data_IF_428991984259
#
_entry.id   IF_428991984259
#
_cell.length_a   1.000
_cell.length_b   1.000
_cell.length_c   1.000
_cell.angle_alpha   90.00
_cell.angle_beta   90.00
_cell.angle_gamma   90.00
#
_symmetry.space_group_name_H-M   'P 1'
#
loop_
_entity.id
_entity.type
_entity.pdbx_description
1 polymer ?
#
# COMPACT_ATOMS: atom_id res chain seq x y z
N UNK A 1 -30.90 -3.37 31.65
CA UNK A 1 -30.75 -1.83 30.78
C UNK A 1 -29.69 -1.75 32.04
N UNK A 2 -28.32 -1.27 30.69
CA UNK A 2 -28.58 -1.50 29.20
C UNK A 2 -27.26 -1.71 29.11
N UNK A 3 -27.18 -2.52 27.48
CA UNK A 3 -26.22 -3.18 26.67
C UNK A 3 -25.01 -1.86 26.84
N UNK A 4 -23.64 -1.66 26.81
CA UNK A 4 -23.37 -0.54 26.29
C UNK A 4 -22.91 -0.99 24.90
N UNK A 5 -23.51 -0.15 23.89
CA UNK A 5 -22.94 -0.28 22.74
C UNK A 5 -21.50 0.10 22.34
N UNK A 6 -20.74 -0.80 21.75
CA UNK A 6 -19.49 -0.77 21.33
C UNK A 6 -19.01 0.31 20.45
N UNK A 7 -17.75 1.60 20.62
CA UNK A 7 -17.78 2.42 19.95
C UNK A 7 -17.28 2.55 18.75
N UNK A 8 -17.77 3.53 18.26
CA UNK A 8 -17.83 3.38 16.67
C UNK A 8 -16.43 4.04 16.18
N UNK A 9 -15.55 3.01 15.63
CA UNK A 9 -13.80 2.87 15.38
C UNK A 9 -14.42 3.78 14.18
N UNK A 10 -15.12 3.93 13.28
CA UNK A 10 -14.68 4.34 11.83
C UNK A 10 -14.68 6.20 12.17
N UNK A 11 -15.56 6.13 13.24
CA UNK A 11 -15.48 8.05 13.97
C UNK A 11 -13.84 7.83 14.24
N UNK A 12 -13.39 7.35 14.59
CA UNK A 12 -12.08 7.51 15.19
C UNK A 12 -11.05 7.07 14.18
N UNK A 13 -10.77 6.63 13.94
CA UNK A 13 -10.21 6.54 12.31
C UNK A 13 -10.30 7.58 11.73
N UNK A 14 -11.40 8.38 10.90
CA UNK A 14 -11.71 9.64 10.95
C UNK A 14 -11.19 10.97 11.65
N UNK A 15 -11.50 10.44 12.75
CA UNK A 15 -10.95 11.58 13.99
C UNK A 15 -9.42 11.33 14.34
N UNK A 16 -8.56 10.55 13.66
CA UNK A 16 -7.33 10.58 13.90
C UNK A 16 -6.57 11.05 12.71
N UNK A 17 -7.30 11.01 11.15
CA UNK A 17 -6.96 11.65 10.39
C UNK A 17 -7.01 13.48 10.65
N UNK A 18 -8.04 13.51 11.32
CA UNK A 18 -8.51 14.63 11.97
C UNK A 18 -7.92 15.30 12.82
N UNK A 19 -7.36 15.00 14.39
CA UNK A 19 -6.52 15.03 15.26
C UNK A 19 -5.13 15.61 15.11
N UNK A 20 -4.34 14.25 14.18
CA UNK A 20 -3.40 14.81 13.95
C UNK A 20 -3.11 16.48 13.45
N UNK A 21 -4.05 16.71 12.87
CA UNK A 21 -4.44 18.29 12.78
C UNK A 21 -4.61 19.78 14.27
N UNK A 22 -4.74 19.06 14.96
CA UNK A 22 -5.11 20.71 15.65
C UNK A 22 -4.36 20.82 17.11
N UNK A 23 -2.82 20.47 17.08
CA UNK A 23 -2.18 20.75 18.66
C UNK A 23 -0.74 21.48 17.97
N UNK A 24 -0.78 22.18 17.72
CA UNK A 24 0.54 22.87 17.13
C UNK A 24 0.50 24.57 17.87
N UNK A 25 0.48 25.09 19.09
CA UNK A 25 0.40 26.23 19.62
C UNK A 25 1.79 26.36 20.76
N UNK A 26 3.25 26.97 19.93
CA UNK A 26 4.00 27.49 21.06
C UNK A 26 4.25 28.96 20.69
N UNK A 27 3.80 29.77 21.49
CA UNK A 27 4.09 31.14 21.26
C UNK A 27 4.99 31.67 20.87
N UNK A 28 5.14 32.86 19.87
CA UNK A 28 6.22 34.10 19.70
C UNK A 28 5.98 34.84 20.31
N UNK A 29 7.49 35.71 20.45
CA UNK A 29 7.22 36.96 21.43
C UNK A 29 7.91 38.09 19.66
N UNK A 30 7.82 39.35 20.00
CA UNK A 30 7.36 40.41 19.34
C UNK A 30 8.30 40.78 18.66
N UNK A 31 7.96 41.42 17.45
CA UNK A 31 8.20 42.68 16.79
C UNK A 31 9.36 42.87 16.30
N UNK A 32 9.65 43.57 14.92
CA UNK A 32 9.71 44.67 14.71
C UNK A 32 9.92 45.14 13.21
N UNK A 33 9.17 46.32 12.39
CA UNK A 33 8.72 47.57 11.48
C UNK A 33 9.35 47.05 10.29
N UNK A 34 8.13 47.13 9.64
CA UNK A 34 7.99 47.91 8.41
C UNK A 34 8.98 48.48 7.01
N UNK A 35 8.36 47.81 5.90
CA UNK A 35 8.48 49.28 4.60
C UNK A 35 7.99 48.67 3.35
N UNK A 36 7.20 49.72 3.34
CA UNK A 36 6.22 49.78 1.59
C UNK A 36 7.17 50.53 0.68
N UNK A 37 6.79 49.50 -0.68
CA UNK A 37 7.02 50.11 -1.59
C UNK A 37 6.63 49.68 -2.82
N UNK A 38 5.25 50.60 -3.64
CA UNK A 38 4.79 51.11 -4.49
C UNK A 38 4.33 49.44 -5.99
N UNK A 39 3.19 49.74 -5.89
CA UNK A 39 2.73 49.08 -7.41
C UNK A 39 3.26 50.14 -8.77
N UNK A 40 3.32 49.21 -9.83
CA UNK A 40 3.78 49.36 -10.88
C UNK A 40 3.33 48.57 -12.17
N UNK A 41 2.14 49.35 -13.03
CA UNK A 41 1.29 48.74 -13.81
C UNK A 41 2.07 48.70 -15.48
N UNK A 42 1.49 47.53 -15.74
CA UNK A 42 2.25 47.00 -17.29
C UNK A 42 1.78 45.83 -17.74
N UNK A 43 0.61 46.50 -18.97
CA UNK A 43 0.13 45.30 -20.04
C UNK A 43 1.58 44.54 -20.45
N UNK A 44 1.03 43.18 -21.22
CA UNK A 44 1.64 42.77 -22.64
C UNK A 44 1.22 41.40 -22.61
N UNK A 45 0.58 41.24 -23.52
CA UNK A 45 0.39 39.80 -24.17
C UNK A 45 0.03 38.46 -23.31
N UNK A 46 -1.56 37.82 -24.32
CA UNK A 46 -1.73 36.87 -24.17
C UNK A 46 -0.99 35.63 -24.85
N UNK A 47 0.17 35.41 -24.24
CA UNK A 47 0.88 33.76 -24.66
C UNK A 47 0.07 33.11 -24.21
N UNK A 48 -0.40 31.96 -25.36
CA UNK A 48 -0.73 30.91 -24.98
C UNK A 48 -0.28 29.93 -24.15
N UNK A 49 -0.80 29.69 -23.17
CA UNK A 49 -0.11 29.00 -21.53
C UNK A 49 0.04 27.77 -21.69
N UNK A 50 1.26 27.14 -21.78
CA UNK A 50 0.81 25.49 -22.60
C UNK A 50 -0.14 24.61 -20.54
N UNK A 51 -0.71 24.30 -20.80
CA UNK A 51 -1.36 23.38 -20.09
C UNK A 51 -0.63 22.83 -18.76
N UNK A 52 -1.26 23.54 -17.63
CA UNK A 52 -0.45 23.26 -16.05
C UNK A 52 0.18 21.51 -16.10
N UNK A 53 1.50 21.12 -15.58
CA UNK A 53 2.16 20.18 -15.12
C UNK A 53 1.16 19.19 -15.03
N UNK A 54 -0.10 19.11 -14.30
CA UNK A 54 -1.21 18.01 -13.78
C UNK A 54 -1.87 17.62 -15.12
N UNK A 55 -2.42 18.25 -16.05
CA UNK A 55 -2.87 17.91 -17.07
C UNK A 55 -2.66 17.32 -18.03
N UNK A 56 -0.91 17.22 -18.36
CA UNK A 56 -0.18 16.11 -19.02
C UNK A 56 0.33 14.58 -18.40
N UNK A 57 -0.23 14.61 -17.32
CA UNK A 57 0.03 13.23 -16.16
C UNK A 57 -1.06 12.06 -16.42
N UNK A 58 -2.49 12.56 -17.30
CA UNK A 58 -3.06 12.10 -17.73
C UNK A 58 -3.54 10.77 -19.06
N UNK A 59 -2.43 11.16 -19.64
CA UNK A 59 -2.36 10.75 -20.83
C UNK A 59 -1.26 9.41 -21.36
N UNK A 60 -1.13 8.73 -20.22
CA UNK A 60 -0.10 7.74 -20.13
C UNK A 60 -0.53 6.44 -19.50
N UNK A 61 -1.64 6.88 -18.84
CA UNK A 61 -2.16 5.39 -18.25
C UNK A 61 -2.91 4.13 -18.73
N UNK A 62 -1.67 3.72 -19.65
CA UNK A 62 -2.79 2.67 -20.36
C UNK A 62 -3.96 1.81 -19.60
N UNK A 63 -4.77 1.07 -19.81
CA UNK A 63 -5.53 0.21 -19.27
C UNK A 63 -5.24 -0.58 -18.43
N UNK A 64 -6.16 -0.72 -17.20
CA UNK A 64 -4.83 -1.59 -16.29
C UNK A 64 -5.63 -3.40 -17.20
N UNK A 65 -4.91 -3.77 -18.03
CA UNK A 65 -5.32 -4.83 -18.71
C UNK A 65 -4.16 -6.32 -17.86
N UNK A 66 -4.07 -6.01 -16.69
CA UNK A 66 -3.31 -7.02 -16.05
C UNK A 66 -3.19 -6.92 -14.60
N UNK A 67 -2.22 -7.53 -14.18
CA UNK A 67 -2.28 -7.58 -12.29
C UNK A 67 -1.57 -6.53 -12.21
N UNK A 68 -1.51 -6.11 -10.54
CA UNK A 68 -1.01 -5.18 -9.71
C UNK A 68 0.35 -5.73 -10.16
N UNK A 69 1.52 -5.00 -10.09
CA UNK A 69 2.89 -4.99 -9.87
C UNK A 69 3.73 -4.84 -8.84
N UNK A 70 3.69 -5.53 -8.10
CA UNK A 70 4.18 -5.35 -6.36
C UNK A 70 5.52 -5.16 -6.11
N UNK A 71 6.55 -4.65 -7.05
CA UNK A 71 7.95 -3.97 -7.09
C UNK A 71 7.14 -2.22 -8.04
N UNK A 72 6.67 -2.30 -8.58
CA UNK A 72 6.24 -0.93 -8.59
C UNK A 72 6.06 0.26 -7.67
N UNK A 73 6.79 1.24 -7.66
CA UNK A 73 6.50 1.96 -6.04
C UNK A 73 5.77 3.43 -6.37
N UNK A 74 5.62 3.45 -7.73
CA UNK A 74 4.54 4.87 -8.02
C UNK A 74 3.22 4.21 -8.22
N UNK A 75 2.94 2.68 -8.26
CA UNK A 75 1.50 2.66 -8.75
C UNK A 75 1.03 1.78 -7.84
N UNK A 76 1.31 1.91 -6.39
CA UNK A 76 0.72 1.75 -5.38
C UNK A 76 1.39 0.55 -4.06
N UNK A 77 2.82 0.41 -4.62
CA UNK A 77 3.74 -0.10 -3.23
C UNK A 77 4.80 0.45 -3.28
N UNK A 78 4.76 1.65 -2.29
CA UNK A 78 6.05 2.38 -2.06
C UNK A 78 6.68 1.81 -1.17
N UNK A 79 7.97 2.34 -1.26
CA UNK A 79 8.94 2.02 -0.16
C UNK A 79 8.70 2.99 1.10
N UNK A 80 9.41 2.86 2.35
CA UNK A 80 9.37 3.15 3.55
C UNK A 80 9.23 5.07 2.99
N UNK A 81 10.22 5.07 2.84
CA UNK A 81 10.86 6.55 2.18
C UNK A 81 9.51 7.37 1.31
N UNK A 82 8.70 6.64 0.07
CA UNK A 82 7.94 7.18 -0.39
C UNK A 82 6.73 6.99 0.03
N UNK A 83 6.65 6.42 1.63
CA UNK A 83 5.15 6.88 2.39
C UNK A 83 4.81 8.42 2.50
N UNK A 84 3.43 8.05 2.16
CA UNK A 84 3.04 9.70 2.90
C UNK A 84 3.75 9.99 4.44
N UNK A 85 3.88 11.00 4.58
CA UNK A 85 4.53 11.56 5.69
C UNK A 85 2.93 11.77 6.77
N UNK A 86 3.40 11.82 7.90
CA UNK A 86 2.17 11.95 9.16
C UNK A 86 1.71 13.48 9.32
N UNK A 87 3.05 13.97 8.55
CA UNK A 87 2.60 15.53 9.25
C UNK A 87 2.87 16.55 8.24
N UNK A 88 2.09 15.55 6.80
CA UNK A 88 1.91 16.47 5.85
C UNK A 88 1.37 15.62 5.16
N UNK A 89 0.49 16.70 3.82
CA UNK A 89 -0.06 15.96 2.81
C UNK A 89 1.18 16.17 1.82
N UNK A 90 1.49 14.76 1.00
CA UNK A 90 1.84 14.32 0.14
C UNK A 90 1.02 14.29 -1.52
N UNK A 91 1.21 15.20 -2.24
CA UNK A 91 0.53 15.41 -3.60
C UNK A 91 0.52 14.12 -4.72
N UNK A 92 1.39 13.24 -4.06
CA UNK A 92 2.05 11.71 -4.83
C UNK A 92 0.58 10.82 -4.44
N UNK A 93 -0.55 11.24 -3.15
CA UNK A 93 -1.75 10.66 -2.44
C UNK A 93 -2.64 11.43 -2.04
N UNK A 94 -2.74 12.28 -2.38
CA UNK A 94 -4.21 12.89 -1.70
C UNK A 94 -4.37 14.09 -3.22
N UNK A 95 -5.37 14.48 -3.14
CA UNK A 95 -5.80 15.67 -3.94
C UNK A 95 -5.89 16.79 -2.66
N UNK A 96 -5.05 18.12 -3.49
CA UNK A 96 -4.50 19.11 -2.71
C UNK A 96 -5.20 20.04 -3.38
N UNK A 97 -6.22 20.90 -3.07
CA UNK A 97 -6.96 22.04 -3.69
C UNK A 97 -6.28 23.20 -3.75
N UNK A 98 -5.93 23.58 -5.07
CA UNK A 98 -5.44 25.17 -5.76
C UNK A 98 -5.70 26.12 -4.61
N UNK A 99 -4.56 26.91 -3.94
CA UNK A 99 -5.07 28.10 -2.87
C UNK A 99 -4.36 27.50 -1.95
N UNK A 100 -4.88 26.26 -1.33
CA UNK A 100 -4.91 25.93 0.25
C UNK A 100 -3.62 25.27 0.78
N UNK A 101 -3.13 26.90 0.97
CA UNK A 101 -1.42 27.03 2.03
C UNK A 101 -1.66 26.02 3.46
N UNK A 102 -2.84 25.56 3.79
CA UNK A 102 -3.46 25.31 4.82
C UNK A 102 -4.76 24.32 5.14
N UNK A 103 -4.22 23.03 5.57
CA UNK A 103 -5.40 21.75 6.48
C UNK A 103 -6.73 22.13 6.58
N UNK A 104 -7.37 22.08 5.36
CA UNK A 104 -8.41 21.59 4.73
C UNK A 104 -8.43 20.17 5.22
N UNK A 105 -9.97 19.49 5.99
CA UNK A 105 -9.79 18.60 6.36
C UNK A 105 -10.25 17.53 5.20
N UNK A 106 -10.74 17.75 4.05
CA UNK A 106 -11.32 17.24 3.09
C UNK A 106 -9.99 16.61 1.99
N UNK A 107 -8.79 16.30 2.35
CA UNK A 107 -8.22 15.52 1.50
C UNK A 107 -8.34 14.56 1.35
N UNK A 108 -8.73 14.04 0.22
CA UNK A 108 -8.86 12.70 -0.25
C UNK A 108 -7.92 12.01 -1.06
N UNK A 109 -7.52 10.81 -0.45
CA UNK A 109 -6.88 10.28 -1.41
C UNK A 109 -7.62 10.18 -2.63
N UNK A 110 -6.48 10.07 -3.82
CA UNK A 110 -6.75 9.86 -5.21
C UNK A 110 -6.16 8.48 -6.24
N UNK A 111 -4.95 7.55 -5.12
CA UNK A 111 -5.27 6.50 -5.08
C UNK A 111 -4.88 5.50 -4.06
N UNK A 112 -4.98 3.99 -4.28
CA UNK A 112 -4.50 3.49 -3.49
C UNK A 112 -2.75 2.76 -2.65
N UNK A 113 -2.28 2.36 -1.62
CA UNK A 113 -1.14 2.03 -1.27
C UNK A 113 -1.30 1.25 -0.27
N UNK A 114 -0.43 0.47 -0.49
CA UNK A 114 0.38 -0.66 0.61
C UNK A 114 1.73 -0.84 0.51
N UNK A 115 2.23 -1.01 1.78
CA UNK A 115 3.62 -1.28 2.12
C UNK A 115 3.91 -2.41 2.28
N UNK A 116 5.05 -2.95 1.57
CA UNK A 116 5.77 -4.07 1.71
C UNK A 116 6.94 -4.48 2.45
N UNK A 117 6.77 -5.79 3.51
CA UNK A 117 8.13 -5.50 4.34
C UNK A 117 7.99 -7.14 4.96
N UNK A 118 9.58 -7.65 4.89
CA UNK A 118 9.59 -8.24 5.75
C UNK A 118 10.08 -8.70 7.01
N UNK A 119 9.10 -9.20 7.97
CA UNK A 119 9.29 -9.12 9.37
C UNK A 119 10.64 -10.41 9.55
N UNK A 120 11.70 -9.29 10.45
CA UNK A 120 13.45 -9.13 10.77
C UNK A 120 12.91 -9.96 12.21
N UNK A 121 12.17 -9.22 13.00
CA UNK A 121 12.21 -9.16 14.57
C UNK A 121 11.29 -8.70 14.82
N UNK A 122 10.92 -9.96 16.06
CA UNK A 122 9.48 -9.52 16.99
C UNK A 122 9.66 -9.37 18.18
N UNK A 123 9.74 -8.18 19.00
CA UNK A 123 9.68 -7.61 20.19
C UNK A 123 8.40 -7.42 21.21
N UNK A 124 8.29 -8.30 22.23
CA UNK A 124 7.04 -7.51 23.24
C UNK A 124 7.95 -7.46 24.40
N UNK A 125 8.51 -5.81 24.75
CA UNK A 125 9.16 -5.52 26.03
C UNK A 125 8.13 -4.45 26.56
N UNK A 126 7.58 -3.17 26.07
CA UNK A 126 6.09 -2.60 26.67
C UNK A 126 5.33 -2.33 25.75
N UNK A 127 5.35 -2.32 24.41
CA UNK A 127 4.41 -2.49 23.04
C UNK A 127 5.02 -3.78 22.48
N UNK A 128 3.82 -4.43 21.57
CA UNK A 128 4.29 -5.02 20.57
C UNK A 128 4.73 -4.35 19.05
N UNK A 129 5.96 -4.54 18.98
CA UNK A 129 6.82 -4.29 17.73
C UNK A 129 7.52 -5.35 17.10
N UNK A 130 7.52 -4.82 15.70
CA UNK A 130 8.61 -5.50 14.74
C UNK A 130 9.46 -4.84 14.45
N UNK A 131 10.50 -4.80 13.44
CA UNK A 131 11.14 -4.61 12.72
C UNK A 131 11.12 -5.37 11.26
N UNK A 132 10.75 -4.59 10.75
CA UNK A 132 10.66 -4.98 9.21
C UNK A 132 11.44 -4.29 8.34
N UNK A 133 11.91 -5.17 6.92
CA UNK A 133 12.95 -4.96 5.82
C UNK A 133 12.11 -4.24 4.73
N UNK A 134 12.09 -3.16 4.23
CA UNK A 134 11.33 -3.44 2.96
C UNK A 134 11.62 -3.48 1.76
N UNK A 135 11.44 -3.71 0.46
CA UNK A 135 12.10 -4.29 -0.78
C UNK A 135 13.15 -3.44 -1.17
N UNK A 136 13.73 -2.39 -0.44
CA UNK A 136 14.87 -1.23 -0.97
C UNK A 136 16.05 -1.72 0.26
N UNK A 137 15.74 -2.71 1.64
CA UNK A 137 16.23 -2.99 2.54
C UNK A 137 16.45 -2.25 3.62
N UNK A 138 15.25 -0.92 3.75
CA UNK A 138 15.25 -0.30 4.80
C UNK A 138 14.66 -0.75 5.89
N UNK A 139 15.30 -0.77 6.74
CA UNK A 139 15.16 -1.42 8.20
C UNK A 139 14.02 -0.30 9.13
N UNK A 140 12.84 -0.71 9.26
CA UNK A 140 11.97 0.33 10.11
C UNK A 140 11.20 -0.10 10.82
N UNK A 141 10.61 0.45 12.33
CA UNK A 141 9.79 -0.27 13.05
C UNK A 141 8.20 -0.09 13.09
N UNK A 142 7.40 -1.36 13.08
CA UNK A 142 6.21 -1.39 13.14
C UNK A 142 5.31 -1.67 14.50
N UNK A 143 4.92 -0.63 15.37
CA UNK A 143 4.21 -0.17 16.32
C UNK A 143 3.10 -0.25 16.48
N UNK A 144 2.12 -1.68 17.65
CA UNK A 144 1.05 -1.79 18.13
C UNK A 144 0.75 -0.74 19.44
N UNK A 145 0.13 0.45 19.47
CA UNK A 145 -0.11 1.47 20.61
C UNK A 145 -0.76 0.25 21.70
N UNK A 146 -1.94 -0.42 21.10
CA UNK A 146 -3.02 -0.68 21.92
C UNK A 146 -2.78 -2.40 22.32
N UNK A 147 -3.08 -3.34 23.78
CA UNK A 147 -2.75 -4.37 23.59
C UNK A 147 -3.42 -5.32 22.87
N UNK A 148 -2.46 -6.47 22.82
CA UNK A 148 -3.09 -7.86 21.76
C UNK A 148 -4.32 -8.31 21.97
N UNK A 149 -5.69 -7.72 22.70
CA UNK A 149 -6.81 -8.08 22.71
C UNK A 149 -7.49 -7.99 21.45
N UNK A 150 -7.02 -7.02 20.42
CA UNK A 150 -7.55 -6.05 19.79
C UNK A 150 -7.22 -6.88 17.88
N UNK A 151 -6.24 -7.87 18.19
CA UNK A 151 -5.49 -8.91 17.30
C UNK A 151 -6.01 -10.60 16.90
N UNK A 152 -7.09 -10.74 17.76
CA UNK A 152 -7.66 -11.96 17.69
C UNK A 152 -7.66 -13.10 16.42
N UNK A 153 -7.51 -12.01 15.35
CA UNK A 153 -7.43 -12.85 14.00
C UNK A 153 -6.08 -13.24 13.38
N UNK A 154 -5.15 -12.59 14.20
CA UNK A 154 -3.60 -12.78 14.06
C UNK A 154 -2.97 -14.13 14.68
N UNK A 155 -2.40 -14.94 14.12
CA UNK A 155 -1.64 -16.07 15.03
C UNK A 155 -0.36 -15.42 15.01
N UNK A 156 -0.18 -16.11 16.31
CA UNK A 156 1.92 -15.67 16.79
C UNK A 156 2.86 -16.13 15.80
N UNK A 157 2.42 -17.19 14.98
CA UNK A 157 3.32 -18.14 13.50
C UNK A 157 2.98 -17.11 12.48
N UNK A 158 2.10 -16.15 12.32
CA UNK A 158 2.34 -14.94 11.26
C UNK A 158 3.11 -14.10 11.56
N UNK A 159 3.01 -13.85 12.67
CA UNK A 159 4.51 -12.70 12.90
C UNK A 159 5.69 -13.35 13.15
N UNK A 160 6.02 -14.62 12.89
CA UNK A 160 7.49 -15.09 12.55
C UNK A 160 8.34 -14.14 11.75
N UNK A 161 9.51 -14.35 12.44
CA UNK A 161 10.93 -13.95 11.02
C UNK A 161 10.32 -14.55 9.85
N UNK A 162 10.49 -13.94 8.61
CA UNK A 162 10.76 -14.43 7.24
C UNK A 162 9.74 -13.88 6.25
N UNK A 163 8.19 -14.00 7.54
CA UNK A 163 7.25 -13.44 6.66
C UNK A 163 6.65 -12.44 5.83
N UNK A 164 6.11 -11.98 5.21
CA UNK A 164 5.71 -10.54 4.80
C UNK A 164 4.57 -9.70 5.55
N UNK A 165 4.93 -9.34 6.01
CA UNK A 165 3.76 -7.85 6.62
C UNK A 165 3.45 -6.82 4.91
N UNK A 166 2.27 -6.65 4.82
CA UNK A 166 1.59 -6.01 4.35
C UNK A 166 0.44 -5.39 5.13
N UNK A 167 0.78 -3.72 4.67
CA UNK A 167 -0.33 -2.47 5.57
C UNK A 167 -0.77 -1.79 4.46
N UNK A 168 -1.89 -1.72 4.38
CA UNK A 168 -2.75 -0.76 4.07
C UNK A 168 -2.90 0.79 4.00
N UNK A 169 -2.74 1.59 3.46
CA UNK A 169 -2.68 2.80 3.92
C UNK A 169 -1.82 3.36 5.18
N UNK A 170 -0.86 3.24 4.83
CA UNK A 170 0.23 3.07 6.16
C UNK A 170 0.84 4.64 6.04
N UNK A 171 1.59 5.67 7.22
CA UNK A 171 2.07 6.94 6.91
C UNK A 171 3.33 6.47 7.68
N UNK A 172 4.45 7.24 7.01
CA UNK A 172 5.88 7.16 7.74
C UNK A 172 5.89 8.17 8.72
N UNK A 173 6.72 7.62 10.11
CA UNK A 173 6.63 8.81 10.63
C UNK A 173 8.42 8.58 11.28
N UNK A 174 9.07 9.65 10.93
CA UNK A 174 10.39 9.88 11.51
C UNK A 174 11.04 10.17 12.76
N UNK A 175 9.74 10.17 13.76
CA UNK A 175 9.59 9.92 15.09
C UNK A 175 9.05 9.51 16.02
N UNK A 176 8.65 8.06 15.96
CA UNK A 176 8.02 7.27 16.44
C UNK A 176 7.85 7.13 18.11
N UNK A 177 8.94 7.88 18.90
CA UNK A 177 8.64 7.95 20.52
C UNK A 177 8.85 6.58 21.03
N UNK A 178 9.50 5.46 20.50
CA UNK A 178 9.32 4.62 21.31
C UNK A 178 11.22 4.14 21.11
N UNK A 179 11.87 4.02 22.37
CA UNK A 179 13.46 3.27 22.45
C UNK A 179 13.59 2.46 21.36
N UNK A 180 14.50 2.42 20.89
CA UNK A 180 15.30 1.64 20.03
C UNK A 180 14.58 1.83 18.14
N UNK A 181 13.17 2.62 18.28
CA UNK A 181 12.86 2.68 17.09
C UNK A 181 12.77 4.13 16.23
N UNK A 182 13.91 4.71 15.67
CA UNK A 182 14.20 6.15 15.40
C UNK A 182 12.76 6.57 14.20
N UNK A 183 12.11 5.81 13.26
CA UNK A 183 11.45 5.76 12.48
C UNK A 183 10.55 4.88 12.24
N UNK A 184 9.61 4.50 12.00
CA UNK A 184 8.65 3.46 11.59
C UNK A 184 7.10 3.96 11.18
N UNK A 185 6.27 3.17 11.44
CA UNK A 185 4.67 3.11 11.11
C UNK A 185 4.11 2.49 12.52
N UNK A 186 3.23 3.41 12.73
CA UNK A 186 1.84 3.40 13.80
C UNK A 186 0.84 2.72 13.69
N UNK A 187 0.48 1.34 13.89
CA UNK A 187 -0.98 0.36 13.31
C UNK A 187 -1.62 0.66 14.69
N UNK A 188 -2.90 1.39 14.13
CA UNK A 188 -4.19 1.53 15.07
C UNK A 188 -5.20 0.08 15.14
N UNK A 189 -4.94 -0.57 13.92
CA UNK A 189 -6.46 -0.72 13.41
C UNK A 189 -5.55 -2.30 12.95
N UNK A 190 -5.91 -3.57 13.64
CA UNK A 190 -5.63 -4.68 12.77
C UNK A 190 -6.46 -5.04 11.40
N UNK A 191 -7.61 -3.98 11.02
CA UNK A 191 -8.02 -4.38 9.44
C UNK A 191 -6.99 -4.15 8.39
N UNK A 192 -5.66 -2.99 8.91
CA UNK A 192 -4.64 -2.53 7.72
C UNK A 192 -3.52 -3.47 7.92
N UNK A 193 -3.72 -4.73 8.44
CA UNK A 193 -2.64 -6.12 7.86
C UNK A 193 -3.13 -7.13 7.70
N UNK A 194 -2.14 -7.22 6.30
CA UNK A 194 -2.17 -9.08 6.46
C UNK A 194 -1.08 -9.33 6.09
N UNK A 195 -0.45 -10.81 6.64
CA UNK A 195 0.53 -11.20 6.92
C UNK A 195 0.30 -12.61 5.80
N UNK A 196 1.28 -12.16 5.08
CA UNK A 196 1.58 -13.55 3.92
C UNK A 196 3.13 -14.74 4.73
N UNK A 197 2.48 -15.36 4.64
CA UNK A 197 3.38 -17.10 5.38
C UNK A 197 4.87 -17.21 4.34
N UNK A 198 5.62 -16.24 3.30
CA UNK A 198 6.20 -16.21 3.16
C UNK A 198 7.40 -15.53 2.84
N UNK A 199 8.38 -15.17 1.95
CA UNK A 199 9.47 -13.86 2.21
C UNK A 199 8.90 -12.97 1.28
N UNK A 200 9.58 -11.56 1.22
CA UNK A 200 8.94 -10.73 0.61
C UNK A 200 9.80 -10.90 -0.57
N UNK A 201 10.89 -11.19 -0.74
CA UNK A 201 11.21 -11.89 -2.01
C UNK A 201 10.32 -12.73 -2.88
N UNK A 202 9.99 -13.70 -2.43
CA UNK A 202 8.89 -14.95 -3.19
C UNK A 202 7.67 -14.48 -3.49
N UNK A 203 7.11 -13.37 -2.47
CA UNK A 203 5.65 -13.00 -3.08
C UNK A 203 6.34 -11.45 -4.15
N UNK A 204 7.36 -11.35 -4.45
CA UNK A 204 7.51 -10.38 -5.23
C UNK A 204 8.23 -11.36 -6.65
N UNK A 205 8.43 -12.21 -6.44
CA UNK A 205 8.59 -13.20 -7.69
C UNK A 205 7.63 -13.53 -7.92
N UNK A 206 6.58 -13.65 -7.12
CA UNK A 206 5.24 -14.15 -7.45
C UNK A 206 4.61 -13.06 -8.52
N UNK A 207 4.41 -11.99 -7.95
CA UNK A 207 3.77 -10.96 -9.02
C UNK A 207 4.97 -11.02 -10.09
N UNK A 208 6.03 -10.87 -10.17
CA UNK A 208 6.38 -11.26 -11.59
C UNK A 208 6.24 -11.85 -12.46
N UNK A 209 5.76 -13.44 -11.85
CA UNK A 209 5.87 -14.24 -12.77
C UNK A 209 4.19 -14.39 -13.27
N UNK A 210 3.23 -13.60 -12.53
CA UNK A 210 2.05 -13.00 -12.39
C UNK A 210 1.67 -12.21 -14.02
N UNK A 211 2.99 -11.27 -14.08
CA UNK A 211 2.96 -10.76 -15.18
C UNK A 211 3.00 -11.10 -16.52
N UNK A 212 3.95 -12.25 -16.03
CA UNK A 212 4.87 -13.20 -17.31
C UNK A 212 3.87 -14.34 -17.78
N UNK A 213 3.14 -15.52 -17.46
CA UNK A 213 2.20 -16.49 -16.68
C UNK A 213 0.32 -16.38 -17.12
N UNK A 214 0.49 -15.38 -16.77
CA UNK A 214 -1.45 -15.10 -15.99
C UNK A 214 -1.91 -14.15 -17.46
N UNK A 215 -0.94 -12.94 -17.44
CA UNK A 215 -1.30 -12.19 -18.56
C UNK A 215 -1.99 -12.31 -19.70
N UNK A 216 -2.58 -11.97 -21.41
CA UNK A 216 -2.52 -12.34 -21.97
C UNK A 216 -2.12 -11.14 -23.09
N UNK A 217 -0.62 -11.20 -23.78
CA UNK A 217 -0.43 -10.90 -24.98
C UNK A 217 -0.45 -11.41 -26.17
N UNK A 218 -1.50 -10.13 -27.25
CA UNK A 218 -1.72 -10.57 -28.48
C UNK A 218 -2.66 -11.72 -28.92
N UNK A 219 -3.26 -11.69 -27.48
CA UNK A 219 -4.46 -12.97 -27.26
C UNK A 219 -3.98 -14.48 -27.30
N UNK A 220 -2.45 -14.72 -26.75
CA UNK A 220 -1.85 -15.38 -26.26
C UNK A 220 -1.41 -15.61 -24.97
N UNK A 221 -1.32 -16.54 -23.94
CA UNK A 221 -0.56 -16.71 -22.79
C UNK A 221 0.31 -17.81 -22.98
N UNK A 222 1.74 -17.00 -22.06
CA UNK A 222 2.45 -17.90 -21.99
C UNK A 222 2.61 -19.42 -20.60
N UNK A 223 3.11 -20.73 -21.21
CA UNK A 223 2.42 -22.07 -20.32
C UNK A 223 3.71 -22.13 -19.62
N UNK A 224 3.17 -21.70 -18.11
CA UNK A 224 4.17 -22.23 -17.20
C UNK A 224 4.59 -23.07 -16.68
N UNK A 225 4.86 -23.90 -18.15
CA UNK A 225 5.46 -25.28 -17.59
C UNK A 225 6.57 -25.52 -18.42
N UNK A 226 6.43 -24.94 -20.02
CA UNK A 226 7.37 -25.07 -20.67
C UNK A 226 7.75 -23.67 -21.72
N UNK A 227 7.24 -22.64 -21.24
CA UNK A 227 7.31 -20.84 -21.86
C UNK A 227 7.00 -20.90 -23.17
N UNK A 228 6.09 -21.94 -24.16
CA UNK A 228 5.29 -21.41 -24.91
C UNK A 228 4.33 -21.29 -25.03
N UNK A 229 4.47 -20.01 -26.16
CA UNK A 229 3.10 -19.49 -26.02
C UNK A 229 1.91 -19.80 -26.93
N UNK A 230 0.78 -20.21 -26.73
CA UNK A 230 -0.64 -20.30 -27.21
C UNK A 230 -1.63 -19.60 -26.81
N UNK A 231 -2.95 -19.14 -27.67
CA UNK A 231 -3.97 -18.80 -27.81
C UNK A 231 -5.02 -19.72 -26.52
N UNK A 232 -4.88 -20.87 -26.33
CA UNK A 232 -5.77 -21.60 -25.69
C UNK A 232 -5.08 -22.62 -24.76
N UNK A 233 -5.41 -23.00 -23.51
CA UNK A 233 -4.32 -23.53 -22.71
C UNK A 233 -5.72 -23.85 -21.74
N UNK A 234 -5.44 -24.81 -20.82
CA UNK A 234 -6.08 -25.21 -19.85
C UNK A 234 -5.12 -24.22 -18.49
N UNK A 235 -6.07 -23.68 -17.32
CA UNK A 235 -5.95 -23.25 -16.29
C UNK A 235 -5.16 -23.84 -15.00
N UNK A 236 -4.55 -23.84 -13.86
CA UNK A 236 -4.71 -24.48 -12.57
C UNK A 236 -5.74 -24.20 -12.27
N UNK A 237 -6.36 -25.30 -11.78
CA UNK A 237 -8.02 -25.80 -11.54
C UNK A 237 -8.05 -25.08 -9.87
N UNK A 238 -6.94 -25.04 -9.45
CA UNK A 238 -7.17 -24.55 -7.86
C UNK A 238 -6.89 -22.96 -7.33
N UNK A 239 -5.93 -22.50 -7.90
CA UNK A 239 -5.84 -21.22 -8.12
C UNK A 239 -6.45 -20.37 -9.15
N UNK A 240 -6.28 -21.05 -10.62
CA UNK A 240 -7.16 -20.47 -11.77
C UNK A 240 -6.16 -18.95 -12.49
N UNK A 241 -5.14 -18.98 -11.92
CA UNK A 241 -3.71 -17.95 -12.49
C UNK A 241 -2.73 -18.65 -13.51
N UNK A 242 -2.16 -19.34 -13.35
CA UNK A 242 -1.58 -20.11 -14.18
C UNK A 242 -2.02 -20.91 -15.20
N UNK A 243 -1.16 -21.00 -16.86
CA UNK A 243 -1.47 -21.61 -17.62
C UNK A 243 -0.79 -22.83 -18.15
N UNK A 244 -1.16 -23.91 -18.94
CA UNK A 244 -0.66 -25.14 -19.26
C UNK A 244 -0.70 -25.74 -20.80
N UNK A 245 0.15 -25.84 -21.44
CA UNK A 245 -0.35 -26.83 -22.86
C UNK A 245 -1.30 -27.91 -22.32
N UNK A 246 -0.45 -28.84 -21.70
CA UNK A 246 -0.61 -30.55 -21.26
C UNK A 246 -0.36 -30.28 -20.02
N UNK A 247 -0.98 -31.73 -19.59
CA UNK A 247 -0.68 -31.80 -17.93
C UNK A 247 0.70 -32.23 -17.72
N UNK A 248 1.77 -32.79 -18.50
CA UNK A 248 3.23 -32.93 -18.47
C UNK A 248 3.72 -31.13 -17.85
N UNK A 249 3.06 -30.51 -18.58
CA UNK A 249 3.39 -29.01 -17.82
C UNK A 249 2.59 -28.67 -17.00
N UNK A 250 1.41 -28.80 -16.43
CA UNK A 250 1.01 -28.69 -15.34
C UNK A 250 2.08 -29.31 -13.97
N UNK A 251 2.54 -30.74 -14.54
CA UNK A 251 3.29 -31.14 -13.19
C UNK A 251 4.57 -30.81 -13.23
N UNK A 252 5.22 -30.52 -14.36
CA UNK A 252 6.77 -29.71 -14.22
C UNK A 252 6.55 -28.40 -13.50
N UNK A 253 5.36 -27.68 -13.84
CA UNK A 253 5.41 -26.28 -13.54
C UNK A 253 5.09 -26.16 -11.58
N UNK A 254 4.44 -27.38 -11.35
CA UNK A 254 3.70 -28.00 -10.08
C UNK A 254 5.25 -28.00 -8.91
N UNK A 255 6.06 -28.69 -9.75
CA UNK A 255 7.10 -29.57 -9.18
C UNK A 255 8.60 -28.53 -9.30
N UNK A 256 8.63 -28.15 -10.08
CA UNK A 256 10.22 -27.53 -10.87
C UNK A 256 9.84 -26.25 -10.88
N UNK A 257 8.95 -25.37 -11.28
CA UNK A 257 8.87 -24.17 -11.49
C UNK A 257 8.11 -23.70 -10.12
N UNK A 258 8.21 -24.17 -8.91
CA UNK A 258 7.91 -23.17 -7.86
C UNK A 258 5.87 -23.17 -7.54
N UNK A 259 4.82 -23.60 -8.45
CA UNK A 259 3.51 -23.31 -7.92
C UNK A 259 3.14 -24.15 -7.33
N UNK A 260 3.80 -24.93 -6.70
CA UNK A 260 3.59 -25.98 -5.55
C UNK A 260 3.47 -25.16 -4.10
N UNK A 261 4.36 -24.42 -3.66
CA UNK A 261 4.32 -23.65 -3.24
C UNK A 261 3.86 -22.42 -3.03
N UNK A 262 3.68 -21.99 -3.90
CA UNK A 262 2.77 -20.86 -4.14
C UNK A 262 1.60 -20.43 -4.48
N UNK A 263 0.97 -21.48 -5.04
CA UNK A 263 -0.52 -21.72 -5.35
C UNK A 263 -1.50 -21.40 -4.02
N UNK A 264 -1.26 -21.63 -2.70
CA UNK A 264 -2.02 -21.29 -1.39
C UNK A 264 -1.57 -19.78 -1.84
N UNK A 265 -0.75 -19.16 -1.88
CA UNK A 265 -0.93 -17.76 -1.64
C UNK A 265 -2.07 -17.06 -2.86
N UNK A 266 -1.79 -17.68 -4.08
CA UNK A 266 -2.52 -17.34 -4.97
C UNK A 266 -4.44 -17.59 -4.86
N UNK A 267 -4.54 -18.67 -4.07
CA UNK A 267 -5.88 -19.26 -3.10
C UNK A 267 -6.27 -18.13 -2.20
N UNK A 268 -5.41 -17.31 -1.97
CA UNK A 268 -5.58 -16.76 -0.60
C UNK A 268 -6.46 -14.98 -1.10
N UNK A 269 -7.63 -15.11 -0.76
CA UNK A 269 -8.43 -13.90 -0.75
C UNK A 269 -8.10 -12.45 -0.65
N UNK A 270 -7.56 -12.31 0.13
CA UNK A 270 -6.93 -11.01 0.15
C UNK A 270 -5.62 -10.75 -0.90
N UNK A 271 -4.43 -11.68 -0.95
CA UNK A 271 -3.94 -11.39 -1.74
C UNK A 271 -5.21 -11.36 -3.27
N UNK A 272 -5.09 -12.40 -3.72
CA UNK A 272 -6.39 -12.31 -4.55
C UNK A 272 -7.14 -10.54 -5.06
N UNK A 273 -7.44 -10.04 -3.95
CA UNK A 273 -8.07 -8.49 -4.50
C UNK A 273 -7.08 -7.98 -4.24
N UNK A 274 -5.79 -7.68 -3.71
CA UNK A 274 -4.50 -6.75 -3.80
C UNK A 274 -4.15 -7.09 -5.01
N UNK A 275 -4.02 -8.03 -5.77
CA UNK A 275 -3.47 -8.20 -6.93
C UNK A 275 -4.02 -7.51 -8.05
N UNK A 276 -5.23 -7.56 -7.96
CA UNK A 276 -6.41 -7.36 -9.12
C UNK A 276 -7.57 -5.72 -8.84
N UNK A 277 -7.08 -5.31 -8.02
CA UNK A 277 -7.08 -3.54 -7.59
C UNK A 277 -6.77 -2.90 -8.76
N UNK A 278 -7.45 -2.14 -9.46
CA UNK A 278 -6.86 -0.73 -9.76
C UNK A 278 -6.29 0.20 -8.58
N UNK A 279 -4.99 0.19 -8.38
CA UNK A 279 -3.94 1.13 -7.14
C UNK A 279 -4.08 2.62 -7.53
N UNK A 280 -4.35 2.55 -8.84
CA UNK A 280 -4.39 4.26 -9.36
C UNK A 280 -5.86 5.16 -8.96
N UNK A 281 -6.54 4.69 -8.62
CA UNK A 281 -7.77 5.43 -8.99
C UNK A 281 -8.49 4.75 -7.52
N UNK A 282 -8.87 6.27 -6.73
CA UNK A 282 -9.08 5.84 -4.84
C UNK A 282 -10.67 5.98 -5.05
N UNK A 283 -11.43 4.90 -4.68
CA UNK A 283 -13.18 4.99 -4.33
C UNK A 283 -13.48 4.69 -3.47
N UNK A 284 -12.72 3.85 -2.07
CA UNK A 284 -12.73 3.97 -0.92
C UNK A 284 -11.47 2.80 0.05
N UNK A 285 -11.74 3.26 1.39
CA UNK A 285 -10.64 2.59 1.76
C UNK A 285 -11.00 0.96 1.67
N UNK A 286 -9.81 0.15 1.50
CA UNK A 286 -9.46 -1.01 1.40
C UNK A 286 -8.94 -1.58 2.36
N UNK A 287 -9.38 -3.08 3.52
CA UNK A 287 -8.97 -3.23 4.62
C UNK A 287 -8.93 -4.83 4.13
N UNK A 288 -8.18 -5.38 5.68
CA UNK A 288 -8.07 -6.96 5.24
C UNK A 288 -8.79 -7.48 6.71
N UNK A 289 -9.00 -8.41 7.10
CA UNK A 289 -9.54 -9.46 5.64
C UNK A 289 -10.16 -9.10 5.36
N UNK A 290 -10.53 -9.42 3.16
CA UNK A 290 -11.67 -8.86 2.74
C UNK A 290 -12.25 -10.22 3.27
N UNK A 291 -13.04 -10.32 3.69
CA UNK A 291 -14.21 -11.72 3.67
C UNK A 291 -14.73 -11.99 2.12
N UNK A 292 -15.34 -13.33 1.89
CA UNK A 292 -15.54 -13.41 0.92
C UNK A 292 -17.14 -12.50 0.15
N UNK A 293 -16.85 -11.87 -0.61
CA UNK A 293 -18.03 -10.95 -1.11
C UNK A 293 -18.72 -11.90 -1.26
N UNK A 294 -20.16 -11.51 -0.41
CA UNK A 294 -21.44 -12.83 -0.58
C UNK A 294 -22.00 -12.83 -1.89
#
# INVERSE_FOLDING_TARGET
MGEDAPPDYEALDRSIASQACSHGTIAQPPGDAVSQVKQASGDSDVEEEAPPPYEQRDSQLAPFNGFANLRDTRSGFPSFRELPDVKGWDANYFHIPEGDEGVSPDHTPFKHWCFLATIRIAEQVDVTRYIVEDKTGDRVGVVFPHSQTQWNHLNDLDFAPGNTMAIAYPHRNENVGYPGIDRGIIIFSAKVIKIFRRSLDEILQLSDDMQIYSVKHDGMRRCHGCDARKPDMFKCIKCGFFFYCKKDCQIHGWKQKGHKIMCPILQDHDFRSMIRQNWNEFEDFKYFPRGPEV
#
